data_IF_000700108161
#
_entry.id   IF_000700108161
#
_cell.length_a   1.000
_cell.length_b   1.000
_cell.length_c   1.000
_cell.angle_alpha   90.00
_cell.angle_beta   90.00
_cell.angle_gamma   90.00
#
_symmetry.space_group_name_H-M   'P 1'
#
loop_
_entity.id
_entity.type
_entity.pdbx_description
1 polymer ?
#
# COMPACT_ATOMS: atom_id res chain seq x y z
N UNK A 1 -39.63 -20.50 -24.81
CA UNK A 1 -39.24 -21.97 -24.56
C UNK A 1 -38.93 -21.48 -23.12
N UNK A 2 -39.97 -21.93 -22.08
CA UNK A 2 -40.20 -21.92 -20.57
C UNK A 2 -38.70 -22.65 -20.38
N UNK A 3 -37.61 -22.70 -20.04
CA UNK A 3 -36.77 -22.83 -18.99
C UNK A 3 -37.05 -22.93 -17.52
N UNK A 4 -37.70 -24.27 -17.05
CA UNK A 4 -37.58 -24.53 -15.90
C UNK A 4 -36.66 -24.18 -14.92
N UNK A 5 -36.79 -22.97 -13.60
CA UNK A 5 -35.93 -22.87 -12.57
C UNK A 5 -36.69 -23.66 -11.69
N UNK A 6 -35.42 -24.67 -10.97
CA UNK A 6 -36.26 -25.29 -9.57
C UNK A 6 -36.36 -24.77 -8.64
N UNK A 7 -37.57 -24.99 -8.25
CA UNK A 7 -37.07 -23.90 -6.79
C UNK A 7 -36.21 -24.90 -5.84
N UNK A 8 -35.04 -24.43 -5.06
CA UNK A 8 -34.17 -25.32 -4.04
C UNK A 8 -34.80 -24.59 -3.01
N UNK A 9 -34.83 -25.32 -2.01
CA UNK A 9 -35.43 -25.55 -0.86
C UNK A 9 -35.37 -24.44 0.10
N UNK A 10 -33.90 -24.12 0.06
CA UNK A 10 -33.43 -23.03 0.84
C UNK A 10 -32.65 -22.32 0.28
N UNK A 11 -32.92 -20.62 -0.15
CA UNK A 11 -31.70 -19.70 -0.37
C UNK A 11 -31.20 -19.00 0.93
N UNK A 12 -29.78 -19.37 1.19
CA UNK A 12 -28.94 -19.16 2.60
C UNK A 12 -28.47 -17.67 1.85
N UNK A 13 -29.03 -16.65 0.90
CA UNK A 13 -29.01 -15.18 0.35
C UNK A 13 -29.69 -14.23 1.10
N UNK A 14 -29.30 -13.85 1.86
CA UNK A 14 -29.63 -12.60 2.28
C UNK A 14 -30.47 -12.32 3.87
N UNK A 15 -30.72 -13.53 4.80
CA UNK A 15 -31.79 -13.11 5.65
C UNK A 15 -30.23 -12.87 6.77
N UNK A 16 -28.91 -12.63 6.56
CA UNK A 16 -28.28 -12.31 7.28
C UNK A 16 -28.18 -10.43 7.53
N UNK A 17 -28.93 -10.16 6.17
CA UNK A 17 -29.24 -8.48 6.53
C UNK A 17 -30.36 -7.89 7.31
N UNK A 18 -30.83 -9.05 7.87
CA UNK A 18 -32.56 -9.06 8.98
C UNK A 18 -32.50 -9.34 10.15
N UNK A 19 -30.73 -9.83 11.04
CA UNK A 19 -30.69 -9.47 12.32
C UNK A 19 -30.54 -8.08 12.27
N UNK A 20 -31.20 -6.92 12.07
CA UNK A 20 -31.23 -5.33 13.21
C UNK A 20 -31.17 -5.64 14.44
N UNK A 21 -30.10 -5.97 15.31
CA UNK A 21 -29.66 -6.12 16.76
C UNK A 21 -30.58 -4.50 17.23
N UNK A 22 -31.14 -5.03 18.05
CA UNK A 22 -31.94 -3.57 18.80
C UNK A 22 -31.07 -2.55 19.24
N UNK A 23 -29.67 -2.65 18.90
CA UNK A 23 -28.45 -1.76 19.87
C UNK A 23 -27.96 -1.22 18.57
N UNK A 24 -28.63 0.02 18.23
CA UNK A 24 -27.76 1.07 17.71
C UNK A 24 -26.22 0.54 17.72
N UNK A 25 -24.93 0.29 17.22
CA UNK A 25 -23.96 0.07 16.64
C UNK A 25 -23.29 1.36 17.62
N UNK A 26 -22.48 1.17 18.85
CA UNK A 26 -21.47 2.35 19.28
C UNK A 26 -21.28 3.26 18.54
N UNK A 27 -20.97 4.49 18.98
CA UNK A 27 -20.51 5.41 18.19
C UNK A 27 -19.03 4.77 18.09
N UNK A 28 -18.15 5.42 17.10
CA UNK A 28 -16.95 4.96 15.80
C UNK A 28 -16.01 5.16 17.30
N UNK A 29 -15.27 4.76 18.17
CA UNK A 29 -14.23 5.64 18.97
C UNK A 29 -13.62 6.60 18.17
N UNK A 30 -13.32 7.81 18.84
CA UNK A 30 -12.34 9.04 18.10
C UNK A 30 -10.84 8.54 18.29
N UNK A 31 -10.01 8.82 17.72
CA UNK A 31 -8.85 8.12 17.20
C UNK A 31 -8.46 9.67 18.25
N UNK A 32 -7.24 8.90 19.26
CA UNK A 32 -6.87 9.63 20.02
C UNK A 32 -6.05 10.22 19.79
N UNK A 33 -5.11 11.18 20.74
CA UNK A 33 -3.96 12.11 20.52
C UNK A 33 -2.57 11.10 20.29
N UNK A 34 -2.42 10.64 21.08
CA UNK A 34 -1.49 9.33 20.53
C UNK A 34 -1.56 8.46 19.46
N UNK A 35 -2.33 7.94 19.31
CA UNK A 35 -2.80 6.73 18.18
C UNK A 35 -2.64 7.94 16.71
N UNK A 36 -3.40 9.36 16.57
CA UNK A 36 -3.13 10.26 15.32
C UNK A 36 -1.47 10.67 15.29
N UNK A 37 -0.99 10.66 16.56
CA UNK A 37 0.90 10.95 16.26
C UNK A 37 1.33 9.73 15.78
N UNK A 38 0.56 8.68 16.07
CA UNK A 38 1.72 6.90 15.62
C UNK A 38 1.61 7.31 13.89
N UNK A 39 0.26 7.23 13.52
CA UNK A 39 -0.38 6.94 12.34
C UNK A 39 0.64 7.90 11.47
N UNK A 40 0.74 9.04 12.12
CA UNK A 40 1.30 10.32 11.66
C UNK A 40 2.88 10.26 11.31
N UNK A 41 3.65 9.93 12.29
CA UNK A 41 5.10 9.31 12.43
C UNK A 41 5.24 8.33 11.32
N UNK A 42 4.70 7.03 11.27
CA UNK A 42 4.83 6.25 10.37
C UNK A 42 4.87 6.58 9.03
N UNK A 43 3.72 7.57 8.52
CA UNK A 43 3.06 8.07 6.93
C UNK A 43 4.78 8.95 7.01
N UNK A 44 5.26 9.72 7.69
CA UNK A 44 6.22 10.40 7.74
C UNK A 44 7.73 9.61 7.21
N UNK A 45 8.22 9.03 8.63
CA UNK A 45 9.02 8.39 7.96
C UNK A 45 8.84 7.38 6.20
N UNK A 46 8.00 7.01 6.27
CA UNK A 46 8.10 6.42 4.98
C UNK A 46 8.00 7.37 3.74
N UNK A 47 7.38 8.74 3.94
CA UNK A 47 7.74 9.54 2.66
C UNK A 47 9.49 10.23 3.09
N UNK A 48 9.88 10.39 4.22
CA UNK A 48 11.18 11.15 3.84
C UNK A 48 12.48 9.64 3.74
N UNK A 49 11.43 8.34 3.57
CA UNK A 49 12.69 7.40 3.28
C UNK A 49 12.99 7.27 1.73
N UNK A 50 11.50 7.69 1.05
CA UNK A 50 11.43 7.52 -0.58
C UNK A 50 11.94 8.51 -0.87
N UNK A 51 11.67 9.85 -0.03
CA UNK A 51 12.78 11.33 -0.56
C UNK A 51 14.06 10.62 -0.56
N UNK A 52 14.60 10.23 0.61
CA UNK A 52 15.61 10.00 0.76
C UNK A 52 16.70 8.99 -0.38
N UNK A 53 16.03 8.45 -0.96
CA UNK A 53 16.30 7.44 -1.44
C UNK A 53 16.05 7.94 -3.37
N UNK A 54 15.01 9.04 -3.54
CA UNK A 54 15.29 9.80 -4.56
C UNK A 54 16.75 10.85 -4.73
N UNK A 55 16.55 11.23 -3.88
CA UNK A 55 17.73 12.32 -3.42
C UNK A 55 19.17 11.69 -3.58
N UNK A 56 19.35 10.50 -2.83
CA UNK A 56 20.80 9.93 -3.36
C UNK A 56 20.46 9.00 -4.07
N UNK A 57 19.50 8.53 -4.59
CA UNK A 57 19.48 7.64 -6.50
C UNK A 57 19.58 8.16 -7.56
N UNK A 58 19.10 9.40 -7.65
CA UNK A 58 19.24 9.86 -9.11
C UNK A 58 20.58 10.33 -9.36
N UNK A 59 21.32 10.95 -8.66
CA UNK A 59 22.59 11.35 -8.92
C UNK A 59 23.32 9.93 -9.13
N UNK A 60 23.41 9.11 -8.25
CA UNK A 60 23.94 7.52 -8.66
C UNK A 60 23.70 7.55 -10.30
N UNK A 61 22.65 7.62 -10.73
CA UNK A 61 22.28 6.86 -12.08
C UNK A 61 23.13 8.46 -12.92
N UNK A 62 23.12 9.48 -12.66
CA UNK A 62 23.67 10.08 -14.16
C UNK A 62 25.14 9.95 -14.50
N UNK A 63 25.19 9.49 -16.07
CA UNK A 63 26.25 8.81 -16.39
C UNK A 63 27.44 9.89 -16.45
N UNK A 64 27.15 11.09 -16.55
CA UNK A 64 28.03 12.46 -16.72
C UNK A 64 29.10 12.86 -15.77
N UNK A 65 28.76 12.06 -14.41
CA UNK A 65 29.17 11.83 -13.21
C UNK A 65 30.55 11.17 -13.36
N UNK A 66 31.21 12.14 -13.75
CA UNK A 66 33.49 11.14 -13.86
C UNK A 66 33.30 10.45 -12.06
N UNK A 67 33.65 9.59 -12.12
CA UNK A 67 33.39 8.84 -10.81
C UNK A 67 35.09 9.44 -10.90
N UNK A 68 35.24 10.40 -9.56
CA UNK A 68 36.32 11.08 -9.28
C UNK A 68 37.93 10.17 -9.08
N UNK A 69 37.01 8.68 -8.53
CA UNK A 69 38.61 7.79 -8.63
C UNK A 69 37.51 6.99 -9.60
N UNK A 70 38.81 6.47 -10.21
CA UNK A 70 38.65 5.47 -11.30
C UNK A 70 38.34 4.13 -11.59
N UNK A 71 37.07 3.57 -11.92
CA UNK A 71 36.71 2.54 -12.72
C UNK A 71 37.01 2.56 -14.06
N UNK A 72 38.11 2.37 -14.71
CA UNK A 72 38.20 1.76 -16.38
C UNK A 72 37.88 0.56 -15.97
N UNK A 73 36.89 0.12 -16.87
CA UNK A 73 36.73 -1.11 -16.71
C UNK A 73 37.78 -1.93 -17.84
N UNK A 74 38.29 -3.09 -17.22
CA UNK A 74 39.59 -3.57 -18.15
C UNK A 74 38.49 -4.48 -18.72
N UNK A 75 37.42 -4.83 -19.23
CA UNK A 75 36.60 -5.41 -19.88
C UNK A 75 36.71 -5.37 -20.96
N UNK A 76 36.77 -3.68 -21.51
CA UNK A 76 37.00 -2.70 -22.93
C UNK A 76 38.46 -2.71 -23.16
N UNK A 77 39.27 -3.26 -22.52
CA UNK A 77 40.99 -2.96 -22.83
C UNK A 77 41.67 -4.76 -23.87
N UNK A 78 40.38 -5.36 -24.24
CA UNK A 78 41.10 -7.06 -24.89
C UNK A 78 40.00 -6.59 -26.38
N UNK A 79 40.67 -6.17 -27.04
CA UNK A 79 40.60 -6.63 -28.31
C UNK A 79 41.09 -6.66 -29.63
#
# INVERSE_FOLDING_TARGET
>A
MFRRRESVPFSFVAEADRFRSNVTPPPAPRASVPELLGRSLVGLTVVAGLVGSLLLGLPALDPEQPASHGRQSEASQGR
#
